data_IF_484895082638
#
_entry.id   IF_484895082638
#
_cell.length_a   1.000
_cell.length_b   1.000
_cell.length_c   1.000
_cell.angle_alpha   90.00
_cell.angle_beta   90.00
_cell.angle_gamma   90.00
#
_symmetry.space_group_name_H-M   'P 1'
#
loop_
_entity.id
_entity.type
_entity.pdbx_description
1 polymer ?
#
# COMPACT_ATOMS: atom_id res chain seq x y z
N UNK A 1 7.96 -14.41 22.26
CA UNK A 1 8.18 -14.14 20.87
C UNK A 1 8.28 -13.02 20.63
N UNK A 2 9.32 -12.22 20.30
CA UNK A 2 9.53 -10.70 19.67
C UNK A 2 9.04 -10.28 18.67
N UNK A 3 8.02 -8.97 18.75
CA UNK A 3 7.13 -8.94 17.69
C UNK A 3 7.67 -7.63 16.97
N UNK A 4 8.72 -8.10 15.95
CA UNK A 4 10.07 -7.63 15.03
C UNK A 4 8.38 -7.03 14.34
N UNK A 5 7.73 -5.28 14.64
CA UNK A 5 7.64 -4.88 14.13
C UNK A 5 8.94 -4.07 13.37
N UNK A 6 9.72 -4.43 11.74
CA UNK A 6 10.76 -4.20 11.51
C UNK A 6 9.44 -2.72 10.90
N UNK A 7 9.97 -1.26 11.43
CA UNK A 7 9.57 -0.04 10.56
C UNK A 7 11.04 0.01 9.41
N UNK A 8 10.68 -0.64 8.65
CA UNK A 8 11.57 -0.57 7.43
C UNK A 8 11.72 0.91 6.75
N UNK A 9 12.30 1.68 6.95
CA UNK A 9 11.99 3.04 6.61
C UNK A 9 12.34 3.30 5.03
N UNK A 10 11.30 3.13 4.39
CA UNK A 10 11.70 3.03 2.83
C UNK A 10 11.73 4.35 2.28
N UNK A 11 13.35 4.37 2.13
CA UNK A 11 14.12 5.49 1.42
C UNK A 11 13.54 5.64 -0.10
N UNK A 12 13.29 6.44 -0.64
CA UNK A 12 12.39 6.83 -1.91
C UNK A 12 13.87 7.93 -2.43
N UNK A 13 14.56 7.15 -3.35
CA UNK A 13 15.03 7.89 -4.11
C UNK A 13 14.77 9.11 -4.72
N UNK A 14 15.40 10.36 -4.42
CA UNK A 14 14.76 11.66 -4.94
C UNK A 14 14.48 11.36 -6.34
N UNK A 15 15.39 10.78 -7.30
CA UNK A 15 15.18 10.55 -9.07
C UNK A 15 13.77 9.87 -9.44
N UNK A 16 13.42 9.15 -8.42
CA UNK A 16 11.54 8.19 -7.89
C UNK A 16 10.95 9.43 -8.04
N UNK A 17 10.84 10.98 -7.59
CA UNK A 17 10.29 11.44 -7.71
C UNK A 17 9.73 12.21 -8.61
N UNK A 18 10.36 12.13 -9.77
CA UNK A 18 9.99 11.89 -11.30
C UNK A 18 9.77 11.31 -12.26
N UNK A 19 9.33 9.81 -11.26
CA UNK A 19 8.97 8.51 -12.11
C UNK A 19 7.26 8.46 -11.82
N UNK A 20 6.70 7.78 -12.27
CA UNK A 20 5.41 7.61 -12.20
C UNK A 20 5.18 6.33 -10.80
N UNK A 21 4.52 7.12 -9.92
CA UNK A 21 4.13 6.60 -8.10
C UNK A 21 2.74 5.18 -8.82
N UNK A 22 3.45 4.46 -8.16
CA UNK A 22 1.85 3.51 -8.02
C UNK A 22 0.63 3.85 -7.46
N UNK A 23 -0.33 4.14 -7.76
CA UNK A 23 -1.47 4.60 -7.47
C UNK A 23 -2.58 3.42 -6.58
N UNK A 24 -2.44 2.33 -7.43
CA UNK A 24 -3.43 0.69 -7.09
C UNK A 24 -2.27 -0.16 -7.14
N UNK A 25 -3.26 -1.66 -6.71
CA UNK A 25 -2.38 -2.40 -6.29
C UNK A 25 -3.30 -3.70 -6.89
N UNK A 26 -3.37 -4.80 -7.29
CA UNK A 26 -3.59 -5.69 -7.17
C UNK A 26 -3.02 -6.96 -7.16
N UNK A 27 -3.48 -8.30 -6.24
CA UNK A 27 -3.21 -9.48 -5.50
C UNK A 27 -3.60 -10.64 -6.85
N UNK A 28 -2.57 -11.17 -7.61
CA UNK A 28 -2.96 -12.21 -8.85
C UNK A 28 -2.23 -13.51 -8.28
N UNK A 29 -2.58 -14.93 -7.87
CA UNK A 29 -2.65 -15.85 -7.71
C UNK A 29 -1.34 -16.53 -8.63
N UNK A 30 -0.52 -17.03 -8.55
CA UNK A 30 0.58 -17.52 -9.90
C UNK A 30 0.88 -19.23 -9.34
N UNK A 31 0.88 -19.57 -8.23
CA UNK A 31 1.09 -21.18 -7.55
C UNK A 31 0.29 -21.45 -6.36
N UNK A 32 0.34 -22.32 -5.49
CA UNK A 32 -0.46 -22.48 -4.36
C UNK A 32 0.30 -22.06 -3.40
N UNK A 33 1.23 -21.22 -3.52
CA UNK A 33 1.64 -20.63 -2.07
C UNK A 33 2.57 -19.46 -2.57
N UNK A 34 2.15 -18.98 -4.02
CA UNK A 34 2.67 -17.83 -4.37
C UNK A 34 1.98 -16.33 -5.23
N UNK A 35 2.23 -15.20 -5.07
CA UNK A 35 1.53 -14.53 -5.47
C UNK A 35 2.09 -13.09 -6.16
N UNK A 36 1.52 -12.55 -7.06
CA UNK A 36 2.15 -11.95 -7.84
C UNK A 36 1.29 -10.01 -7.45
N UNK A 37 1.89 -9.62 -6.90
CA UNK A 37 1.52 -7.97 -6.33
C UNK A 37 2.05 -7.23 -7.66
N UNK A 38 1.07 -6.73 -8.18
CA UNK A 38 1.15 -5.85 -9.13
C UNK A 38 1.03 -4.09 -8.78
N UNK A 39 1.83 -3.87 -8.85
CA UNK A 39 1.47 -2.56 -8.27
C UNK A 39 1.23 -1.31 -9.44
N UNK A 40 0.10 -0.56 -9.75
CA UNK A 40 -0.90 0.01 -11.08
C UNK A 40 -0.16 1.55 -10.62
N UNK A 41 -0.26 2.15 -11.78
CA UNK A 41 -0.48 3.58 -12.15
C UNK A 41 -1.89 3.46 -12.94
N UNK A 42 -2.91 3.77 -12.59
CA UNK A 42 -5.18 3.43 -12.37
C UNK A 42 -4.90 4.74 -12.91
N UNK A 43 -5.62 4.84 -14.22
CA UNK A 43 -6.12 6.36 -14.82
C UNK A 43 -7.60 6.65 -14.80
N UNK A 44 -8.37 6.81 -13.27
CA UNK A 44 -9.46 6.75 -13.58
C UNK A 44 -10.30 7.56 -14.51
N UNK A 45 -9.96 8.80 -15.41
CA UNK A 45 -10.80 9.13 -16.48
C UNK A 45 -10.55 8.49 -17.69
N UNK A 46 -9.90 7.64 -18.05
CA UNK A 46 -9.58 6.86 -18.97
C UNK A 46 -9.85 5.35 -18.39
N UNK A 47 -10.01 4.97 -17.51
CA UNK A 47 -10.67 3.19 -16.97
C UNK A 47 -9.45 2.06 -17.43
N UNK A 48 -8.09 2.83 -17.17
CA UNK A 48 -7.50 2.26 -17.28
C UNK A 48 -6.00 1.95 -16.75
N UNK A 49 -5.67 0.67 -16.58
CA UNK A 49 -4.18 0.74 -15.16
C UNK A 49 -3.42 0.11 -16.21
N UNK A 50 -1.94 0.53 -15.39
CA UNK A 50 -0.61 0.02 -16.17
C UNK A 50 0.16 -0.29 -15.23
N UNK A 51 0.97 -1.63 -15.42
CA UNK A 51 1.47 -2.25 -14.09
C UNK A 51 2.98 -1.68 -14.37
N UNK A 52 3.30 -0.85 -13.42
CA UNK A 52 4.48 -0.12 -12.94
C UNK A 52 5.58 -1.04 -12.40
N UNK A 53 5.49 -1.59 -11.43
CA UNK A 53 6.16 -3.17 -11.01
C UNK A 53 5.40 -4.28 -10.66
N UNK A 54 5.99 -5.21 -10.52
CA UNK A 54 5.53 -6.32 -10.02
C UNK A 54 6.75 -7.26 -9.15
N UNK A 55 5.76 -8.02 -8.25
CA UNK A 55 6.65 -8.17 -7.04
C UNK A 55 5.94 -9.84 -6.36
N UNK A 56 6.91 -10.97 -6.89
CA UNK A 56 6.44 -12.28 -6.40
C UNK A 56 6.58 -12.64 -4.86
N UNK A 57 5.51 -12.62 -4.11
CA UNK A 57 5.73 -12.92 -3.02
C UNK A 57 5.33 -14.09 -2.52
N UNK A 58 5.70 -14.76 -1.07
CA UNK A 58 4.86 -15.91 -0.43
C UNK A 58 3.76 -15.62 0.08
N UNK A 59 2.76 -16.77 0.30
CA UNK A 59 1.48 -16.56 0.93
C UNK A 59 1.27 -15.73 2.22
N UNK A 60 2.40 -16.27 3.00
CA UNK A 60 2.82 -16.00 4.13
C UNK A 60 3.52 -14.74 4.13
N UNK A 61 3.75 -13.89 3.48
CA UNK A 61 3.68 -12.45 3.04
C UNK A 61 2.72 -11.41 3.48
N UNK A 62 1.74 -12.32 2.48
CA UNK A 62 0.44 -11.35 2.21
C UNK A 62 -0.36 -11.11 3.66
N UNK A 63 -0.17 -12.07 4.58
CA UNK A 63 -0.99 -11.72 5.45
C UNK A 63 0.20 -10.81 6.84
N UNK A 64 1.14 -10.47 6.51
CA UNK A 64 1.89 -9.13 7.66
C UNK A 64 1.63 -8.02 6.24
N UNK A 65 1.20 -8.29 5.09
CA UNK A 65 1.22 -7.06 4.28
C UNK A 65 -0.23 -6.29 4.43
N UNK A 66 -1.37 -7.40 4.76
CA UNK A 66 -2.70 -7.55 4.90
C UNK A 66 -3.38 -6.54 6.18
N UNK A 67 -2.20 -6.97 7.18
CA UNK A 67 -2.70 -6.66 8.57
C UNK A 67 -1.77 -5.09 8.97
N UNK A 68 -0.56 -4.57 8.07
CA UNK A 68 -0.28 -3.48 8.00
C UNK A 68 -1.03 -2.61 7.37
N UNK A 69 -1.95 -2.76 6.11
CA UNK A 69 -2.68 -1.89 5.22
C UNK A 69 -4.07 -2.01 6.23
N UNK A 70 -4.33 -3.07 7.00
CA UNK A 70 -5.68 -2.88 7.68
C UNK A 70 -5.40 -1.50 8.65
N UNK A 71 -4.06 -1.82 9.38
CA UNK A 71 -3.30 -0.95 11.03
C UNK A 71 -3.27 0.40 10.23
N UNK A 72 -2.94 0.49 8.63
CA UNK A 72 -2.95 2.16 8.45
C UNK A 72 -3.79 2.81 7.88
N UNK A 73 -5.12 2.19 7.75
CA UNK A 73 -5.87 2.50 7.09
C UNK A 73 -6.92 2.70 8.10
N UNK A 74 -6.96 1.96 9.43
CA UNK A 74 -7.65 2.61 10.58
C UNK A 74 -7.04 3.69 11.09
N UNK A 75 -5.60 4.03 11.10
CA UNK A 75 -5.37 5.59 11.64
C UNK A 75 -5.69 6.79 10.51
N UNK A 76 -5.79 6.17 9.62
CA UNK A 76 -6.32 7.37 8.25
C UNK A 76 -7.52 7.59 8.75
N UNK A 77 -8.31 7.09 8.60
CA UNK A 77 -10.05 7.14 9.28
C UNK A 77 -9.85 7.84 10.66
N UNK A 78 -9.02 7.51 11.79
CA UNK A 78 -9.26 8.42 13.18
C UNK A 78 -8.55 9.31 12.90
N UNK A 79 -7.65 9.55 11.83
CA UNK A 79 -6.99 11.08 11.91
C UNK A 79 -7.81 12.25 11.46
N UNK A 80 -8.36 11.82 10.44
CA UNK A 80 -9.80 12.90 9.59
C UNK A 80 -10.56 12.89 10.29
N UNK A 81 -11.05 12.05 11.24
CA UNK A 81 -12.29 11.70 12.40
C UNK A 81 -11.61 13.40 13.43
N UNK A 82 -10.61 12.92 13.84
CA UNK A 82 -9.68 14.31 14.69
C UNK A 82 -9.22 15.12 14.08
N UNK A 83 -9.25 15.49 12.85
CA UNK A 83 -9.29 16.97 11.77
C UNK A 83 -10.23 17.28 12.23
N UNK A 84 -11.33 16.68 11.94
CA UNK A 84 -12.66 17.32 11.67
C UNK A 84 -13.73 17.73 13.27
N UNK A 85 -12.82 16.73 13.80
CA UNK A 85 -13.59 17.59 15.95
C UNK A 85 -12.90 18.64 15.54
N UNK A 86 -11.58 18.90 15.53
CA UNK A 86 -10.98 19.63 15.62
C UNK A 86 -11.84 21.05 15.06
N UNK A 87 -11.66 21.45 13.83
CA UNK A 87 -12.76 21.85 13.36
C UNK A 87 -14.14 22.78 13.46
N UNK A 88 -15.01 21.53 14.46
CA UNK A 88 -16.05 22.51 14.62
C UNK A 88 -15.84 23.18 16.01
N UNK A 89 -14.66 23.14 16.68
CA UNK A 89 -14.63 24.00 18.23
C UNK A 89 -14.09 25.39 17.84
N UNK A 90 -14.16 26.29 16.75
CA UNK A 90 -13.26 27.07 16.20
C UNK A 90 -14.58 28.48 15.79
#
# INVERSE_FOLDING_TARGET
>A
MADHRVDCPVRIPAIVLGGVLANAFRVVSDNTDEYLLDFLDYDPEKDTARVVARVRVRGSVLEAIRDRLQNTLGQIELTEALSLGLSQRS
#
